data_IF_230543108656
#
_entry.id   IF_230543108656
#
_cell.length_a   1.000
_cell.length_b   1.000
_cell.length_c   1.000
_cell.angle_alpha   90.00
_cell.angle_beta   90.00
_cell.angle_gamma   90.00
#
_symmetry.space_group_name_H-M   'P 1'
#
loop_
_entity.id
_entity.type
_entity.pdbx_description
1 polymer ?
#
# COMPACT_ATOMS: atom_id res chain seq x y z
N UNK A 1 -36.62 -36.67 17.53
CA UNK A 1 -35.60 -35.29 17.92
C UNK A 1 -34.27 -35.84 17.44
N UNK A 2 -33.15 -37.27 17.30
CA UNK A 2 -32.43 -37.29 17.14
C UNK A 2 -32.04 -37.09 16.11
N UNK A 3 -33.16 -37.37 14.99
CA UNK A 3 -33.01 -37.25 13.73
C UNK A 3 -33.24 -35.59 13.21
N UNK A 4 -33.83 -35.22 13.30
CA UNK A 4 -33.87 -34.00 13.51
C UNK A 4 -32.60 -32.97 13.54
N UNK A 5 -32.54 -33.21 14.64
CA UNK A 5 -30.81 -32.74 15.13
C UNK A 5 -29.56 -33.11 14.15
N UNK A 6 -29.55 -34.48 13.76
CA UNK A 6 -28.63 -35.00 12.43
C UNK A 6 -28.85 -34.43 11.00
N UNK A 7 -30.32 -34.09 10.66
CA UNK A 7 -30.45 -32.99 9.72
C UNK A 7 -29.99 -31.38 9.45
N UNK A 8 -30.19 -30.69 10.92
CA UNK A 8 -29.47 -29.33 11.46
C UNK A 8 -28.13 -29.25 11.82
N UNK A 9 -27.50 -30.29 11.81
CA UNK A 9 -25.86 -30.38 11.76
C UNK A 9 -25.20 -30.67 10.40
N UNK A 10 -25.89 -31.45 9.78
CA UNK A 10 -25.37 -31.63 8.10
C UNK A 10 -25.89 -30.42 7.31
N UNK A 11 -26.97 -29.36 7.16
CA UNK A 11 -27.20 -28.63 6.71
C UNK A 11 -26.37 -27.27 7.15
N UNK A 12 -25.77 -26.91 8.54
CA UNK A 12 -24.82 -25.53 8.99
C UNK A 12 -23.61 -26.54 8.26
N UNK A 13 -23.21 -27.36 8.06
CA UNK A 13 -22.00 -27.62 7.06
C UNK A 13 -22.14 -27.89 5.85
N UNK A 14 -23.03 -27.30 5.54
CA UNK A 14 -23.22 -27.15 3.86
C UNK A 14 -23.14 -25.45 3.26
N UNK A 15 -23.13 -24.91 4.30
CA UNK A 15 -22.96 -23.17 3.92
C UNK A 15 -21.19 -23.16 3.65
N UNK A 16 -21.51 -23.06 2.36
CA UNK A 16 -19.99 -22.79 1.58
C UNK A 16 -19.83 -22.04 2.99
N UNK A 17 -18.41 -21.98 3.39
CA UNK A 17 -17.26 -20.89 3.75
C UNK A 17 -17.23 -20.09 2.36
N UNK A 18 -17.92 -19.00 2.01
CA UNK A 18 -17.84 -17.79 1.38
C UNK A 18 -16.61 -17.40 2.51
N UNK A 19 -15.46 -17.67 2.09
CA UNK A 19 -14.18 -16.87 2.04
C UNK A 19 -14.50 -15.69 1.33
N UNK A 20 -15.35 -14.90 1.50
CA UNK A 20 -15.02 -13.32 1.56
C UNK A 20 -14.12 -13.11 1.73
N UNK A 21 -13.14 -12.81 0.35
CA UNK A 21 -11.41 -12.04 0.79
C UNK A 21 -11.82 -10.97 1.23
N UNK A 22 -11.91 -10.63 2.56
CA UNK A 22 -11.92 -9.62 3.14
C UNK A 22 -11.33 -8.43 2.53
N UNK A 23 -11.89 -7.76 1.24
CA UNK A 23 -10.94 -6.84 1.22
C UNK A 23 -10.44 -5.40 1.93
N UNK A 24 -9.30 -5.11 1.80
CA UNK A 24 -8.33 -4.82 2.76
C UNK A 24 -8.85 -3.37 3.03
N UNK A 25 -8.67 -3.02 3.75
CA UNK A 25 -9.17 -1.18 3.39
C UNK A 25 -8.48 -0.47 2.71
N UNK A 26 -7.43 -0.52 1.94
CA UNK A 26 -7.20 0.01 0.74
C UNK A 26 -7.77 -0.45 -0.72
N UNK A 27 -8.40 -1.71 -0.56
CA UNK A 27 -8.88 -2.34 -2.00
C UNK A 27 -10.62 -1.81 -1.73
N UNK A 28 -10.94 -1.38 -0.45
CA UNK A 28 -12.54 -0.30 -0.61
C UNK A 28 -11.91 1.15 -0.97
N UNK A 29 -10.92 1.50 -0.64
CA UNK A 29 -10.61 2.99 -1.53
C UNK A 29 -10.27 2.94 -2.80
N UNK A 30 -9.72 1.98 -3.28
CA UNK A 30 -9.55 1.84 -5.13
C UNK A 30 -10.82 0.89 -5.46
N UNK A 31 -11.46 0.46 -4.82
CA UNK A 31 -13.24 0.41 -5.88
C UNK A 31 -13.64 1.81 -5.67
N UNK A 32 -13.73 2.67 -4.41
CA UNK A 32 -14.27 3.92 -4.57
C UNK A 32 -13.69 5.01 -5.70
N UNK A 33 -12.69 5.26 -6.01
CA UNK A 33 -11.98 6.35 -6.16
C UNK A 33 -11.19 5.67 -7.44
N UNK A 34 -11.04 4.35 -8.08
CA UNK A 34 -10.43 4.07 -9.70
C UNK A 34 -11.25 4.44 -10.27
N UNK A 35 -10.62 4.91 -11.28
CA UNK A 35 -11.98 5.80 -12.47
C UNK A 35 -12.52 6.98 -12.21
N UNK A 36 -12.36 7.62 -11.00
CA UNK A 36 -13.00 8.63 -10.88
C UNK A 36 -12.40 9.80 -11.38
N UNK A 37 -13.27 11.08 -11.89
CA UNK A 37 -12.87 12.33 -11.84
C UNK A 37 -11.97 12.56 -11.11
N UNK A 38 -10.75 13.10 -11.69
CA UNK A 38 -9.23 14.25 -11.14
C UNK A 38 -8.44 12.76 -10.14
N UNK A 39 -9.08 11.51 -10.25
CA UNK A 39 -8.09 10.20 -10.10
C UNK A 39 -7.36 9.92 -10.54
N UNK A 40 -5.97 9.71 -10.40
CA UNK A 40 -5.25 8.33 -11.08
C UNK A 40 -4.99 7.86 -10.01
N UNK A 41 -5.19 5.99 -10.62
CA UNK A 41 -4.67 4.94 -9.83
C UNK A 41 -4.02 4.27 -10.69
N UNK A 42 -3.61 3.09 -9.91
CA UNK A 42 -2.51 2.15 -10.94
C UNK A 42 -2.33 1.29 -9.64
N UNK A 43 -2.90 0.06 -10.26
CA UNK A 43 -3.15 -1.14 -9.36
C UNK A 43 -2.12 -2.03 -10.19
N UNK A 44 -1.19 -2.91 -9.98
CA UNK A 44 -0.13 -3.92 -10.42
C UNK A 44 0.02 -5.03 -9.47
N UNK A 45 -0.63 -5.93 -10.62
CA UNK A 45 -0.33 -7.15 -9.62
C UNK A 45 0.91 -8.31 -9.84
N UNK A 46 0.99 -9.29 -8.75
CA UNK A 46 2.21 -9.85 -8.78
C UNK A 46 2.97 -10.54 -10.28
N UNK A 47 1.76 -10.82 -10.83
CA UNK A 47 2.63 -11.37 -12.56
C UNK A 47 3.62 -10.12 -13.36
N UNK A 48 3.66 -9.06 -13.66
CA UNK A 48 4.03 -8.10 -13.50
C UNK A 48 5.10 -7.60 -13.20
N UNK A 49 5.67 -8.03 -11.59
CA UNK A 49 6.89 -7.78 -10.88
C UNK A 49 7.77 -8.88 -11.44
N UNK A 50 6.95 -10.29 -11.09
CA UNK A 50 7.46 -11.38 -11.63
C UNK A 50 8.15 -11.60 -12.96
N UNK A 51 7.34 -10.48 -13.86
CA UNK A 51 8.24 -10.11 -15.22
C UNK A 51 9.13 -9.62 -15.42
N UNK A 52 9.55 -8.65 -14.25
CA UNK A 52 10.58 -7.93 -14.37
C UNK A 52 11.37 -8.37 -13.42
N UNK A 53 11.12 -9.53 -12.69
CA UNK A 53 12.72 -10.40 -12.10
C UNK A 53 13.11 -11.16 -13.11
N UNK A 54 12.47 -11.95 -14.14
CA UNK A 54 13.40 -12.36 -15.16
C UNK A 54 13.94 -11.97 -16.54
N UNK A 55 13.82 -10.24 -16.22
CA UNK A 55 14.33 -9.93 -17.55
C UNK A 55 15.49 -9.15 -16.84
N UNK A 56 16.70 -10.00 -18.02
CA UNK A 56 18.44 -9.55 -17.46
C UNK A 56 18.42 -8.07 -17.97
N UNK A 57 19.09 -7.33 -17.74
CA UNK A 57 19.53 -5.61 -18.47
C UNK A 57 20.76 -5.33 -18.05
N UNK A 58 22.02 -5.13 -19.13
CA UNK A 58 22.88 -4.78 -18.28
C UNK A 58 22.84 -2.97 -18.18
N UNK A 59 22.11 -2.97 -16.94
CA UNK A 59 21.82 -1.40 -16.87
C UNK A 59 21.32 -1.31 -15.57
N UNK A 60 22.58 -0.74 -14.29
CA UNK A 60 22.17 -0.77 -13.19
C UNK A 60 21.34 0.39 -12.11
N UNK A 61 20.68 0.90 -13.05
CA UNK A 61 19.31 1.13 -12.70
C UNK A 61 17.90 0.39 -12.10
N UNK A 62 17.59 -0.03 -13.35
CA UNK A 62 17.14 -1.54 -13.98
C UNK A 62 17.14 -2.54 -13.13
N UNK A 63 18.47 -2.59 -12.40
CA UNK A 63 18.71 -3.77 -11.67
C UNK A 63 18.44 -3.15 -9.94
N UNK A 64 18.37 -1.90 -9.72
CA UNK A 64 18.32 -1.21 -8.65
C UNK A 64 17.13 -1.31 -8.42
N UNK A 65 16.01 -1.24 -9.48
CA UNK A 65 14.37 -1.04 -9.72
C UNK A 65 14.01 -2.69 -9.19
N UNK A 66 14.88 -3.61 -9.53
CA UNK A 66 14.24 -4.74 -9.48
C UNK A 66 14.22 -5.25 -7.80
N UNK A 67 15.61 -4.67 -7.86
CA UNK A 67 15.87 -5.33 -6.18
C UNK A 67 14.91 -5.26 -4.61
N UNK A 68 14.47 -3.27 -5.78
CA UNK A 68 13.41 -2.47 -4.81
C UNK A 68 11.95 -3.19 -4.43
N UNK A 69 11.35 -3.77 -5.93
CA UNK A 69 10.55 -4.38 -6.23
C UNK A 69 10.53 -5.99 -5.72
N UNK A 70 11.67 -6.17 -5.42
CA UNK A 70 11.75 -7.73 -5.25
C UNK A 70 10.52 -8.00 -3.79
N UNK A 71 9.68 -9.42 -4.05
CA UNK A 71 9.15 -9.77 -2.94
C UNK A 71 7.79 -8.78 -2.91
N UNK A 72 7.69 -7.95 -3.88
CA UNK A 72 6.28 -7.36 -3.97
C UNK A 72 5.29 -8.15 -4.29
N UNK A 73 4.27 -8.47 -3.99
CA UNK A 73 3.13 -9.06 -4.81
C UNK A 73 1.76 -7.75 -4.99
N UNK A 74 2.00 -6.93 -4.72
CA UNK A 74 0.73 -6.16 -5.28
C UNK A 74 0.88 -4.72 -4.98
N UNK A 75 0.71 -3.60 -5.49
CA UNK A 75 1.20 -2.20 -5.81
C UNK A 75 -0.02 -1.48 -5.94
N UNK A 76 -0.79 -0.72 -5.15
CA UNK A 76 -1.78 0.32 -5.75
C UNK A 76 -1.70 1.79 -5.36
N UNK A 77 -1.78 2.51 -6.48
CA UNK A 77 -1.74 3.87 -6.53
C UNK A 77 -3.14 4.37 -6.11
N UNK A 78 -3.70 5.38 -5.31
CA UNK A 78 -4.52 6.39 -6.31
C UNK A 78 -4.13 7.93 -5.33
N UNK A 79 -3.77 8.68 -6.93
CA UNK A 79 -3.36 9.58 -6.36
C UNK A 79 -4.64 10.95 -7.01
N UNK A 80 -4.99 12.04 -6.11
CA UNK A 80 -5.95 12.71 -6.52
C UNK A 80 -5.12 14.00 -6.86
N UNK A 81 -5.60 15.22 -7.74
CA UNK A 81 -4.73 16.45 -7.98
C UNK A 81 -6.06 17.31 -7.86
N UNK A 82 -6.04 18.69 -7.20
CA UNK A 82 -7.00 19.55 -6.80
C UNK A 82 -7.24 20.28 -8.53
N UNK A 83 -6.10 20.26 -9.11
CA UNK A 83 -6.26 20.76 -10.66
C UNK A 83 -7.31 20.19 -11.98
N UNK A 84 -7.42 18.61 -11.29
CA UNK A 84 -8.42 18.04 -12.33
C UNK A 84 -9.45 18.06 -11.04
N UNK A 85 -9.73 18.87 -10.27
CA UNK A 85 -11.29 18.62 -9.15
C UNK A 85 -11.18 20.26 -8.15
N UNK A 86 -11.67 19.37 -7.33
CA UNK A 86 -11.53 20.56 -6.01
C UNK A 86 -10.66 20.52 -4.45
N UNK A 87 -10.61 21.38 -4.04
CA UNK A 87 -10.20 21.05 -2.76
C UNK A 87 -10.91 20.47 -1.63
N UNK A 88 -12.63 20.35 -2.04
CA UNK A 88 -13.06 19.93 -1.15
C UNK A 88 -13.25 18.12 -1.43
N UNK A 89 -13.06 18.14 -2.71
CA UNK A 89 -12.73 16.35 -2.60
C UNK A 89 -11.52 15.83 -2.55
N UNK A 90 -10.23 16.51 -2.35
CA UNK A 90 -9.29 16.32 -1.95
C UNK A 90 -9.44 16.18 -0.42
N UNK A 91 -9.85 16.90 0.48
CA UNK A 91 -9.91 16.62 1.84
C UNK A 91 -11.06 15.57 1.93
N UNK A 92 -11.93 15.44 0.98
CA UNK A 92 -13.00 14.12 1.59
C UNK A 92 -11.97 13.12 1.06
N UNK A 93 -11.13 12.78 0.15
CA UNK A 93 -10.19 11.74 -0.21
C UNK A 93 -9.89 11.03 0.51
N UNK A 94 -8.66 12.40 1.64
CA UNK A 94 -7.96 12.50 2.40
C UNK A 94 -8.41 11.65 3.64
N UNK A 95 -9.38 12.10 4.46
CA UNK A 95 -10.61 11.56 5.31
C UNK A 95 -10.93 10.22 5.07
N UNK A 96 -11.29 10.26 3.98
CA UNK A 96 -11.67 8.77 4.08
C UNK A 96 -10.43 7.84 3.90
N UNK A 97 -9.12 8.33 3.27
CA UNK A 97 -8.20 7.62 3.93
C UNK A 97 -7.44 7.24 5.39
N UNK A 98 -8.01 8.20 5.98
CA UNK A 98 -7.38 8.33 7.63
C UNK A 98 -8.48 7.63 8.12
N UNK A 99 -9.78 7.52 8.06
CA UNK A 99 -10.85 6.66 8.49
C UNK A 99 -10.51 5.04 7.90
N UNK A 100 -10.05 4.72 6.75
CA UNK A 100 -10.29 3.36 6.51
C UNK A 100 -9.35 2.71 6.66
N UNK A 101 -7.50 3.10 6.62
CA UNK A 101 -6.57 2.63 6.83
C UNK A 101 -6.99 1.99 8.52
N UNK A 102 -6.76 1.08 9.07
CA UNK A 102 -6.56 0.61 10.53
C UNK A 102 -4.74 0.92 10.80
N UNK A 103 -4.72 2.35 11.20
CA UNK A 103 -3.32 2.51 11.41
C UNK A 103 -2.68 2.00 12.53
N UNK A 104 -3.36 1.15 13.88
CA UNK A 104 -3.22 0.74 14.93
C UNK A 104 -2.15 -0.69 14.78
N UNK A 105 -2.70 -1.20 13.32
CA UNK A 105 -2.00 -2.31 12.81
C UNK A 105 -0.63 -2.15 11.77
N UNK A 106 -0.24 -0.70 12.34
CA UNK A 106 0.89 -0.13 11.45
C UNK A 106 1.94 0.81 12.52
N UNK A 107 3.33 0.41 12.58
CA UNK A 107 4.24 1.40 13.02
C UNK A 107 4.63 2.72 11.86
N UNK A 108 4.29 3.51 12.78
CA UNK A 108 4.74 5.08 11.54
C UNK A 108 6.25 4.73 11.61
N UNK A 109 6.85 4.73 9.99
CA UNK A 109 8.76 4.26 10.85
C UNK A 109 8.71 6.09 10.36
N UNK A 110 8.08 6.85 9.41
CA UNK A 110 8.98 8.18 9.02
C UNK A 110 7.57 9.17 8.59
N UNK A 111 7.97 10.31 9.00
CA UNK A 111 7.04 11.35 8.61
C UNK A 111 8.26 12.26 8.27
N UNK A 112 7.68 12.80 6.90
CA UNK A 112 8.40 13.71 6.19
C UNK A 112 7.18 15.31 6.71
N UNK A 113 7.83 16.14 7.27
CA UNK A 113 7.04 17.41 7.03
C UNK A 113 8.04 18.54 6.06
N UNK A 114 7.30 19.41 4.89
CA UNK A 114 7.44 20.25 4.84
C UNK A 114 6.34 21.22 4.77
N UNK A 115 6.59 22.67 4.34
CA UNK A 115 5.55 24.01 3.88
C UNK A 115 4.46 23.18 3.28
N UNK A 116 4.51 22.47 2.09
CA UNK A 116 3.70 22.03 1.06
C UNK A 116 2.79 21.37 1.22
N UNK A 117 3.46 20.54 2.07
CA UNK A 117 3.34 18.58 2.14
C UNK A 117 3.33 17.94 3.18
N UNK A 118 2.56 16.91 3.51
CA UNK A 118 3.21 15.79 4.76
C UNK A 118 2.97 14.65 4.23
N UNK A 119 4.31 13.72 4.65
CA UNK A 119 4.62 12.54 4.29
C UNK A 119 4.29 11.41 5.14
N UNK A 120 3.72 10.68 5.41
CA UNK A 120 3.81 9.52 6.12
C UNK A 120 3.98 8.08 5.67
N UNK A 121 4.61 7.51 6.08
CA UNK A 121 5.37 6.16 6.04
C UNK A 121 4.77 5.37 6.94
N UNK A 122 4.50 3.79 6.52
CA UNK A 122 3.80 2.70 7.55
C UNK A 122 4.19 1.57 7.06
N UNK A 123 4.27 0.65 8.18
CA UNK A 123 4.79 -0.69 8.07
C UNK A 123 3.82 -1.40 8.83
N UNK A 124 3.26 -2.52 8.16
CA UNK A 124 2.98 -3.55 8.92
C UNK A 124 3.64 -4.85 8.53
N UNK A 125 4.19 -5.65 9.86
CA UNK A 125 5.02 -6.56 9.85
C UNK A 125 4.07 -7.97 10.71
N UNK A 126 4.63 -8.92 9.65
CA UNK A 126 4.44 -10.50 10.89
C UNK A 126 5.42 -10.89 11.19
N UNK A 127 6.04 -11.17 12.56
CA UNK A 127 7.13 -11.11 13.17
C UNK A 127 8.20 -10.05 12.71
N UNK A 128 9.17 -10.56 11.89
CA UNK A 128 10.49 -9.76 11.52
C UNK A 128 10.47 -9.41 9.91
N UNK A 129 9.38 -9.92 9.11
CA UNK A 129 8.49 -9.72 7.82
C UNK A 129 7.49 -8.25 7.40
N UNK A 130 8.30 -7.29 6.90
CA UNK A 130 7.29 -6.42 6.65
C UNK A 130 6.41 -7.13 5.76
N UNK A 131 4.86 -7.50 5.81
CA UNK A 131 3.83 -7.89 4.72
C UNK A 131 3.50 -7.18 4.52
N UNK A 132 3.33 -5.12 4.40
CA UNK A 132 2.02 -4.34 4.13
C UNK A 132 3.43 -2.96 4.41
N UNK A 133 3.04 -2.15 3.02
CA UNK A 133 3.80 -0.68 3.91
C UNK A 133 2.47 0.33 2.62
N UNK A 134 2.42 1.54 3.20
CA UNK A 134 2.06 2.66 3.31
C UNK A 134 2.14 3.72 3.01
N UNK A 135 2.35 4.21 1.85
CA UNK A 135 2.49 6.11 2.03
C UNK A 135 1.28 7.10 2.08
N UNK A 136 1.28 7.71 2.98
CA UNK A 136 -0.01 8.92 2.71
C UNK A 136 0.26 10.13 2.40
N UNK A 137 0.34 10.76 1.54
CA UNK A 137 0.20 12.25 1.27
C UNK A 137 -0.65 12.95 1.32
N UNK A 138 -0.60 14.25 2.19
CA UNK A 138 -0.98 15.12 2.00
C UNK A 138 -0.38 16.33 1.90
N UNK A 139 -0.70 17.21 0.41
CA UNK A 139 -0.14 18.15 -0.11
C UNK A 139 -1.51 19.23 -0.08
N UNK A 140 -0.69 20.15 -0.38
CA UNK A 140 -2.03 21.54 -0.83
C UNK A 140 -2.85 21.00 -1.81
N UNK A 141 -2.12 20.97 -2.96
CA UNK A 141 -2.82 20.77 -4.20
C UNK A 141 -2.98 18.87 -4.22
N UNK A 142 -2.49 18.10 -3.71
CA UNK A 142 -2.85 16.94 -4.18
C UNK A 142 -2.77 16.03 -2.62
N UNK A 143 -3.26 14.79 -3.25
CA UNK A 143 -3.23 13.62 -1.93
C UNK A 143 -2.98 12.65 -2.49
N UNK A 144 -2.15 11.58 -1.72
CA UNK A 144 -1.94 10.35 -2.02
C UNK A 144 -1.78 9.32 -1.35
N UNK A 145 -2.34 8.04 -1.52
CA UNK A 145 -2.23 6.43 -1.25
C UNK A 145 -1.60 5.94 -1.77
N UNK A 146 -0.56 5.21 -1.70
CA UNK A 146 0.08 4.54 -2.09
C UNK A 146 0.14 2.88 -1.08
N UNK A 147 -0.01 1.73 -1.22
CA UNK A 147 0.16 0.35 -0.60
C UNK A 147 0.75 -0.89 -1.98
N UNK A 148 1.69 -1.32 -0.78
CA UNK A 148 2.89 -2.12 -1.22
C UNK A 148 2.57 -3.50 -0.52
N UNK A 149 2.05 -4.46 -0.99
CA UNK A 149 2.00 -5.74 -0.26
C UNK A 149 2.97 -7.45 -0.92
N UNK A 150 3.60 -7.72 0.08
CA UNK A 150 4.35 -8.45 -0.03
C UNK A 150 5.59 -8.99 0.81
N UNK A 151 6.72 -9.63 0.58
CA UNK A 151 7.46 -9.68 1.65
C UNK A 151 8.53 -8.51 1.44
N UNK A 152 8.71 -7.85 1.78
CA UNK A 152 9.40 -6.10 1.62
C UNK A 152 10.46 -6.36 2.83
N UNK A 153 11.89 -6.28 2.26
CA UNK A 153 12.82 -5.87 2.99
C UNK A 153 12.97 -4.66 3.06
N UNK A 154 12.89 -4.29 4.42
CA UNK A 154 12.91 -2.42 4.40
C UNK A 154 14.43 -1.89 4.29
N UNK A 155 15.66 -3.02 3.93
CA UNK A 155 16.67 -2.63 3.50
C UNK A 155 16.78 -2.06 1.50
N UNK A 156 15.80 -2.62 1.05
CA UNK A 156 15.63 -2.07 -0.25
C UNK A 156 14.53 -1.32 -0.42
N UNK A 157 13.99 -1.06 0.63
CA UNK A 157 12.78 0.10 0.51
C UNK A 157 13.69 0.87 1.16
N UNK A 158 14.40 1.42 2.01
CA UNK A 158 15.34 2.22 2.22
C UNK A 158 15.82 2.92 0.88
N UNK A 159 16.46 2.14 0.21
CA UNK A 159 17.40 2.14 -1.27
C UNK A 159 16.11 3.15 -2.02
N UNK A 160 14.98 2.62 -1.90
CA UNK A 160 13.95 3.07 -3.00
C UNK A 160 13.49 4.45 -2.80
N UNK A 161 13.84 5.13 -1.40
CA UNK A 161 13.66 6.91 -1.09
C UNK A 161 14.67 7.32 -1.53
N UNK A 162 15.62 6.67 -2.03
CA UNK A 162 16.96 7.33 -2.23
C UNK A 162 16.96 7.80 -3.48
N UNK A 163 16.61 6.59 -4.33
CA UNK A 163 16.39 7.00 -5.52
C UNK A 163 15.42 7.70 -6.21
N UNK A 164 14.31 7.76 -5.18
CA UNK A 164 13.06 9.04 -5.75
C UNK A 164 13.50 10.20 -5.15
N UNK A 165 14.74 10.65 -4.75
CA UNK A 165 14.88 12.26 -4.37
C UNK A 165 13.88 12.41 -3.61
N UNK A 166 13.47 11.87 -2.28
CA UNK A 166 12.90 12.31 -1.74
C UNK A 166 13.65 13.13 -0.24
N UNK A 167 13.51 14.26 -0.62
CA UNK A 167 14.15 15.04 0.58
C UNK A 167 13.86 14.75 2.08
N UNK A 168 14.10 13.92 3.24
CA UNK A 168 14.22 13.64 4.54
C UNK A 168 14.56 12.02 4.56
N UNK A 169 14.44 11.52 3.63
CA UNK A 169 15.32 10.01 3.94
C UNK A 169 16.75 9.42 3.78
N UNK A 170 17.61 10.61 3.95
CA UNK A 170 19.10 10.52 4.28
C UNK A 170 18.93 9.82 5.96
N UNK A 171 18.38 10.39 6.63
CA UNK A 171 17.98 9.96 7.80
C UNK A 171 18.26 8.95 8.83
N UNK A 172 17.07 7.75 7.73
CA UNK A 172 17.35 6.40 7.99
C UNK A 172 18.60 5.43 7.57
N UNK A 173 19.64 5.99 7.03
CA UNK A 173 21.38 5.63 6.90
C UNK A 173 21.84 6.10 7.91
N UNK A 174 21.30 6.84 8.67
CA UNK A 174 22.16 7.19 9.74
C UNK A 174 22.05 6.16 11.04
N UNK A 175 20.57 5.72 11.14
CA UNK A 175 20.57 4.47 12.50
C UNK A 175 20.92 3.89 12.41
N UNK A 176 21.37 3.28 11.60
CA UNK A 176 22.94 1.50 11.27
C UNK A 176 24.19 2.14 11.93
N UNK A 177 24.68 3.52 12.53
CA UNK A 177 25.56 3.86 13.02
C UNK A 177 25.59 3.76 14.78
N UNK A 178 25.14 2.56 15.46
CA UNK A 178 25.14 2.39 16.84
C UNK A 178 25.09 0.98 16.71
#
# INVERSE_FOLDING_TARGET
MKTLLKITVVLMALLPATLSAQKSPVDKLFDKYSGEDGFTSVDIAKGLFELFSDIEADDPEFDSFKKAVEGIESLKLLAYSVKDGSEGSKQKFYNDIKKSVPYGEYDELMVIKDKDARINFYAKSDKQVITEMLMVVDGDDKAVLLSLIGNIDLNNVAKLGSSMNLEGMEYLGKMKRE
#
